data_IF_047084553943
#
_entry.id   IF_047084553943
#
_cell.length_a   1.000
_cell.length_b   1.000
_cell.length_c   1.000
_cell.angle_alpha   90.00
_cell.angle_beta   90.00
_cell.angle_gamma   90.00
#
_symmetry.space_group_name_H-M   'P 1'
#
loop_
_entity.id
_entity.type
_entity.pdbx_description
1 polymer ?
#
# COMPACT_ATOMS: atom_id res chain seq x y z
N UNK A 1 -13.76 -15.01 32.43
CA UNK A 1 -13.59 -13.55 31.87
C UNK A 1 -13.43 -13.72 29.95
N UNK A 2 -14.71 -14.16 29.99
CA UNK A 2 -15.37 -13.57 28.43
C UNK A 2 -14.60 -13.79 27.04
N UNK A 3 -15.00 -15.68 26.88
CA UNK A 3 -14.99 -16.33 25.83
C UNK A 3 -16.00 -15.79 24.46
N UNK A 4 -16.07 -14.40 24.30
CA UNK A 4 -16.20 -13.73 22.99
C UNK A 4 -15.97 -14.02 21.74
N UNK A 5 -14.89 -14.74 21.61
CA UNK A 5 -14.44 -15.37 20.38
C UNK A 5 -15.14 -16.76 19.35
N UNK A 6 -15.40 -17.51 20.17
CA UNK A 6 -15.87 -18.69 19.83
C UNK A 6 -17.03 -18.96 18.85
N UNK A 7 -17.82 -17.76 18.98
CA UNK A 7 -19.51 -17.97 18.50
C UNK A 7 -19.90 -16.77 17.27
N UNK A 8 -20.50 -17.03 16.51
CA UNK A 8 -21.41 -16.21 14.89
C UNK A 8 -21.54 -15.20 15.88
N UNK A 9 -21.59 -13.90 15.84
CA UNK A 9 -22.47 -13.07 16.73
C UNK A 9 -23.53 -13.36 15.62
N UNK A 10 -23.86 -13.20 13.97
CA UNK A 10 -25.33 -13.13 13.96
C UNK A 10 -25.94 -14.44 14.25
N UNK A 11 -25.35 -15.29 14.13
CA UNK A 11 -26.07 -16.64 14.58
C UNK A 11 -26.91 -17.02 16.12
N UNK A 12 -25.84 -16.19 17.14
CA UNK A 12 -26.30 -15.76 18.09
C UNK A 12 -27.28 -15.08 18.83
N UNK A 13 -27.26 -13.77 17.56
CA UNK A 13 -28.61 -12.89 17.47
C UNK A 13 -29.68 -13.45 17.11
N UNK A 14 -29.56 -14.78 15.77
CA UNK A 14 -30.80 -14.86 15.10
C UNK A 14 -31.41 -16.24 16.40
N UNK A 15 -30.60 -16.67 16.75
CA UNK A 15 -30.98 -18.25 17.98
C UNK A 15 -31.73 -16.74 19.49
N UNK A 16 -30.94 -16.04 19.49
CA UNK A 16 -31.98 -15.40 20.88
C UNK A 16 -33.15 -14.79 20.13
N UNK A 17 -33.78 -14.23 19.36
CA UNK A 17 -34.52 -13.50 18.55
C UNK A 17 -35.54 -14.67 18.56
N UNK A 18 -35.02 -15.51 17.64
CA UNK A 18 -36.16 -16.66 17.49
C UNK A 18 -36.49 -17.82 18.91
N UNK A 19 -36.24 -17.25 19.63
CA UNK A 19 -36.89 -18.08 21.23
C UNK A 19 -37.45 -16.88 21.95
N UNK A 20 -36.67 -15.66 21.57
CA UNK A 20 -37.85 -14.89 22.31
C UNK A 20 -39.33 -14.76 21.49
N UNK A 21 -39.37 -14.61 20.35
CA UNK A 21 -40.31 -14.93 19.72
C UNK A 21 -41.63 -15.90 19.83
N UNK A 22 -40.71 -17.38 20.30
CA UNK A 22 -41.42 -18.66 20.84
C UNK A 22 -41.97 -18.67 22.16
N UNK A 23 -41.27 -17.79 23.04
CA UNK A 23 -41.59 -17.49 23.75
C UNK A 23 -42.84 -16.64 24.34
N UNK A 24 -43.11 -15.65 23.66
CA UNK A 24 -43.82 -14.81 23.47
C UNK A 24 -44.74 -15.73 22.58
N UNK A 25 -45.08 -17.02 21.92
CA UNK A 25 -46.55 -17.59 21.68
C UNK A 25 -46.59 -17.32 20.11
N UNK A 26 -46.00 -16.58 19.21
CA UNK A 26 -45.55 -16.48 18.31
C UNK A 26 -45.61 -17.76 17.18
N UNK A 27 -46.77 -18.15 16.08
CA UNK A 27 -46.87 -18.90 15.27
C UNK A 27 -45.21 -19.38 14.54
N UNK A 28 -44.77 -20.30 14.06
CA UNK A 28 -43.58 -20.21 13.13
C UNK A 28 -43.50 -19.38 11.48
N UNK A 29 -44.74 -19.78 11.48
CA UNK A 29 -45.10 -18.79 10.29
C UNK A 29 -44.91 -17.24 10.42
N UNK A 30 -45.03 -16.34 11.40
CA UNK A 30 -44.87 -14.82 12.24
C UNK A 30 -43.65 -15.38 12.58
N UNK A 31 -42.74 -15.57 13.37
CA UNK A 31 -41.41 -15.61 13.42
C UNK A 31 -40.59 -15.57 11.70
N UNK A 32 -40.64 -16.47 11.07
CA UNK A 32 -40.15 -16.52 9.77
C UNK A 32 -40.24 -15.14 9.25
N UNK A 33 -41.50 -14.86 8.94
CA UNK A 33 -41.84 -13.08 8.39
C UNK A 33 -41.30 -12.06 9.43
N UNK A 34 -41.28 -11.94 10.68
CA UNK A 34 -40.33 -10.86 11.37
C UNK A 34 -39.07 -10.99 11.07
N UNK A 35 -38.47 -12.26 11.12
CA UNK A 35 -37.09 -12.47 11.19
C UNK A 35 -36.42 -12.21 9.78
N UNK A 36 -37.21 -12.02 8.28
CA UNK A 36 -37.12 -12.72 7.33
C UNK A 36 -36.03 -13.71 7.29
N UNK A 37 -36.40 -14.64 7.91
CA UNK A 37 -35.98 -15.85 7.28
C UNK A 37 -36.66 -17.33 7.04
N UNK A 38 -36.23 -18.27 6.58
CA UNK A 38 -36.88 -19.05 6.19
C UNK A 38 -37.44 -19.94 7.42
N UNK A 39 -38.74 -21.05 6.80
CA UNK A 39 -40.05 -21.61 8.27
C UNK A 39 -38.50 -22.63 8.73
N UNK A 40 -38.21 -23.09 7.81
CA UNK A 40 -37.34 -24.27 7.77
C UNK A 40 -36.01 -23.38 9.23
N UNK A 41 -35.49 -22.80 8.80
CA UNK A 41 -34.78 -21.89 9.66
C UNK A 41 -35.22 -21.90 11.08
N UNK A 42 -36.01 -21.48 11.64
CA UNK A 42 -36.90 -21.15 12.77
C UNK A 42 -37.11 -22.60 13.28
N UNK A 43 -37.66 -23.86 12.52
CA UNK A 43 -37.36 -24.94 13.34
C UNK A 43 -36.40 -24.95 13.50
N UNK A 44 -35.15 -25.50 12.61
CA UNK A 44 -34.17 -25.61 13.04
C UNK A 44 -33.05 -24.86 14.53
N UNK A 45 -33.50 -23.86 14.30
CA UNK A 45 -32.84 -22.81 15.92
C UNK A 45 -33.35 -23.12 16.84
N UNK A 46 -35.06 -23.24 16.55
CA UNK A 46 -35.90 -23.68 18.04
C UNK A 46 -35.40 -25.32 18.85
N UNK A 47 -34.82 -26.44 17.53
CA UNK A 47 -35.14 -27.67 18.06
C UNK A 47 -33.60 -28.11 17.95
N UNK A 48 -32.28 -27.34 17.95
CA UNK A 48 -31.25 -27.46 17.44
C UNK A 48 -30.33 -27.11 18.69
N UNK A 49 -29.25 -27.78 18.82
CA UNK A 49 -28.37 -27.88 19.65
C UNK A 49 -27.56 -26.16 19.97
N UNK A 50 -27.72 -25.52 20.53
CA UNK A 50 -27.13 -23.78 20.42
C UNK A 50 -25.24 -23.89 20.38
N UNK A 51 -24.44 -24.79 20.59
CA UNK A 51 -23.15 -25.08 20.41
C UNK A 51 -22.91 -25.46 18.95
N UNK A 52 -24.00 -26.43 18.40
CA UNK A 52 -24.02 -26.94 16.98
C UNK A 52 -24.17 -25.48 15.97
N UNK A 53 -25.08 -24.69 16.31
CA UNK A 53 -25.65 -23.67 15.32
C UNK A 53 -25.10 -22.26 15.64
N UNK A 54 -24.68 -22.27 17.08
CA UNK A 54 -23.94 -20.66 17.15
C UNK A 54 -22.63 -20.37 16.98
N UNK A 55 -21.94 -21.59 17.20
CA UNK A 55 -20.21 -21.76 17.03
C UNK A 55 -19.91 -21.55 15.78
N UNK A 56 -18.62 -20.67 15.37
CA UNK A 56 -18.37 -20.47 14.18
C UNK A 56 -17.54 -22.15 13.69
N UNK A 57 -18.14 -21.94 12.28
CA UNK A 57 -17.73 -23.14 11.88
C UNK A 57 -16.31 -22.61 10.73
N UNK A 58 -15.49 -22.87 11.34
CA UNK A 58 -14.18 -22.91 10.61
C UNK A 58 -13.96 -24.20 10.01
N UNK A 59 -14.67 -24.85 9.11
CA UNK A 59 -14.28 -25.64 8.15
C UNK A 59 -13.66 -25.66 7.10
N UNK A 60 -12.75 -25.02 6.97
CA UNK A 60 -11.57 -24.73 5.97
C UNK A 60 -10.63 -25.98 5.89
N UNK A 61 -10.49 -27.01 5.01
CA UNK A 61 -9.42 -27.96 4.90
C UNK A 61 -8.13 -27.83 5.91
N UNK A 62 -8.06 -26.50 6.13
CA UNK A 62 -7.09 -25.48 7.20
C UNK A 62 -7.26 -26.30 8.38
N UNK A 63 -8.42 -26.39 9.19
CA UNK A 63 -9.02 -26.01 10.12
C UNK A 63 -8.48 -27.66 10.42
N UNK A 64 -8.04 -27.93 10.42
CA UNK A 64 -7.73 -29.73 10.86
C UNK A 64 -6.18 -29.79 11.59
N UNK A 65 -5.36 -28.57 11.19
CA UNK A 65 -4.21 -28.15 11.46
C UNK A 65 -4.48 -26.68 12.15
N UNK A 66 -5.47 -26.27 12.85
CA UNK A 66 -5.10 -25.19 13.82
C UNK A 66 -4.10 -25.51 15.11
N UNK A 67 -4.44 -26.21 15.80
CA UNK A 67 -3.54 -26.42 16.70
C UNK A 67 -1.82 -26.70 16.90
N UNK A 68 -1.87 -27.49 15.49
CA UNK A 68 -0.55 -27.08 14.94
C UNK A 68 -0.28 -26.13 14.69
N UNK A 69 -0.83 -25.20 14.03
CA UNK A 69 -0.08 -24.18 13.02
C UNK A 69 -0.37 -22.97 14.45
N UNK A 70 -1.13 -23.03 15.30
CA UNK A 70 -0.54 -21.96 17.08
C UNK A 70 0.40 -22.58 17.37
N UNK A 71 0.81 -23.95 17.95
CA UNK A 71 2.52 -24.02 18.57
C UNK A 71 3.10 -23.37 17.88
N UNK A 72 3.02 -23.98 16.47
CA UNK A 72 4.07 -23.42 15.38
C UNK A 72 4.60 -22.44 15.53
N UNK A 73 3.42 -21.12 15.25
CA UNK A 73 3.28 -20.10 15.36
C UNK A 73 4.21 -19.58 16.44
N UNK A 74 3.57 -19.50 17.53
CA UNK A 74 3.74 -19.18 18.92
C UNK A 74 5.24 -19.54 19.29
N UNK A 75 5.80 -21.00 18.79
CA UNK A 75 7.34 -21.21 18.80
C UNK A 75 8.51 -20.26 17.61
N UNK A 76 7.49 -19.18 17.29
CA UNK A 76 8.30 -18.20 16.66
C UNK A 76 8.82 -19.10 15.42
N UNK A 77 8.52 -19.96 14.72
CA UNK A 77 8.44 -20.80 13.32
C UNK A 77 7.86 -19.54 12.32
N UNK A 78 8.97 -19.42 10.89
CA UNK A 78 8.20 -18.50 10.15
C UNK A 78 7.22 -19.43 9.62
N UNK A 79 5.79 -18.55 8.94
CA UNK A 79 4.77 -18.90 8.19
C UNK A 79 5.14 -19.56 6.95
N UNK A 80 6.37 -19.73 6.45
CA UNK A 80 7.08 -20.04 5.36
C UNK A 80 7.10 -21.95 5.43
N UNK A 81 7.84 -21.97 6.76
CA UNK A 81 8.11 -22.98 7.50
C UNK A 81 7.20 -23.84 8.03
N UNK A 82 6.10 -23.74 8.57
CA UNK A 82 5.26 -24.14 8.88
C UNK A 82 4.03 -24.56 7.54
N UNK A 83 4.12 -23.46 6.28
CA UNK A 83 3.49 -24.57 5.10
C UNK A 83 4.22 -25.65 4.72
N UNK A 84 5.44 -25.55 4.59
CA UNK A 84 6.29 -26.31 3.96
C UNK A 84 5.80 -28.02 5.02
N UNK A 85 5.82 -27.96 6.25
CA UNK A 85 5.43 -28.53 7.34
C UNK A 85 4.06 -29.41 7.03
N UNK A 86 2.91 -28.04 6.61
CA UNK A 86 1.54 -28.40 6.28
C UNK A 86 1.38 -29.61 5.46
N UNK A 87 2.49 -29.27 3.78
CA UNK A 87 2.67 -30.06 2.75
C UNK A 87 2.62 -31.00 3.02
N UNK A 88 3.87 -31.71 4.10
CA UNK A 88 4.60 -32.60 4.64
C UNK A 88 3.33 -33.62 5.38
N UNK A 89 2.52 -33.10 6.17
CA UNK A 89 1.53 -33.47 6.74
C UNK A 89 0.13 -33.70 5.93
N UNK A 90 0.25 -33.43 4.39
CA UNK A 90 -1.16 -33.79 3.65
C UNK A 90 -1.97 -32.58 3.51
N UNK A 91 -1.73 -31.90 3.68
CA UNK A 91 -2.38 -30.51 3.21
C UNK A 91 -2.26 -30.01 1.50
N UNK A 92 -3.39 -30.23 1.32
CA UNK A 92 -3.50 -29.73 -0.27
C UNK A 92 -3.81 -28.68 -1.13
N UNK A 93 -4.30 -27.37 -0.05
CA UNK A 93 -4.72 -26.21 -1.08
C UNK A 93 -3.14 -25.22 -0.97
N UNK A 94 -3.96 -24.55 -1.86
CA UNK A 94 -3.11 -23.60 -1.88
C UNK A 94 -2.47 -22.90 -1.20
N UNK A 95 -1.19 -21.70 -1.58
CA UNK A 95 -0.44 -20.93 -0.62
C UNK A 95 -1.04 -19.83 -0.09
N UNK A 96 -1.64 -19.30 -0.71
CA UNK A 96 -2.45 -18.32 -0.69
C UNK A 96 -3.38 -18.22 0.64
N UNK A 97 -4.29 -19.41 0.36
CA UNK A 97 -5.52 -19.57 1.60
C UNK A 97 -4.99 -19.48 2.23
N UNK A 98 -3.43 -20.77 2.27
CA UNK A 98 -2.92 -21.57 4.04
C UNK A 98 -2.10 -19.79 4.89
N UNK A 99 -1.89 -18.94 3.83
CA UNK A 99 -1.20 -17.79 4.47
C UNK A 99 -2.47 -17.04 4.78
N UNK A 100 -3.56 -16.47 4.30
CA UNK A 100 -4.53 -16.01 4.62
C UNK A 100 -5.29 -16.53 5.94
N UNK A 101 -5.60 -17.80 6.16
CA UNK A 101 -5.70 -18.23 7.40
C UNK A 101 -4.91 -18.53 8.28
N UNK A 102 -3.48 -18.12 8.40
CA UNK A 102 -2.51 -18.09 9.59
C UNK A 102 -2.56 -16.69 9.54
N UNK A 103 -2.92 -16.08 8.84
CA UNK A 103 -2.81 -13.98 9.13
C UNK A 103 -3.84 -14.03 10.21
N UNK A 104 -5.05 -14.54 9.70
CA UNK A 104 -6.40 -14.56 10.41
C UNK A 104 -5.92 -15.08 12.36
N UNK A 105 -4.76 -15.98 12.39
CA UNK A 105 -4.47 -16.54 13.70
C UNK A 105 -3.79 -15.78 14.46
N UNK A 106 -2.48 -15.20 13.28
CA UNK A 106 -1.86 -14.57 13.78
C UNK A 106 -2.62 -13.22 14.86
N UNK A 107 -3.79 -12.40 13.86
CA UNK A 107 -4.21 -11.66 14.33
C UNK A 107 -5.42 -11.58 15.52
N UNK A 108 -5.86 -12.84 15.85
CA UNK A 108 -6.77 -12.95 16.48
C UNK A 108 -5.92 -13.80 17.74
N UNK A 109 -4.86 -14.14 17.54
CA UNK A 109 -4.02 -14.40 19.18
C UNK A 109 -2.85 -13.79 19.04
N UNK A 110 -3.00 -12.37 18.83
CA UNK A 110 -1.57 -11.32 19.08
C UNK A 110 -0.04 -12.20 18.67
N UNK A 111 -0.33 -13.34 17.90
CA UNK A 111 1.60 -13.91 17.61
C UNK A 111 2.49 -12.98 17.70
N UNK A 112 3.25 -12.40 18.04
CA UNK A 112 4.58 -11.73 17.23
C UNK A 112 5.39 -12.79 16.32
N UNK A 113 5.38 -12.95 15.24
CA UNK A 113 5.89 -13.06 13.80
C UNK A 113 7.59 -12.86 13.26
N UNK A 114 8.17 -13.73 13.18
CA UNK A 114 9.34 -12.76 12.21
C UNK A 114 9.21 -13.50 10.82
N UNK A 115 8.39 -12.46 9.91
CA UNK A 115 8.12 -12.32 9.22
C UNK A 115 9.60 -12.73 8.20
N UNK A 116 10.50 -13.12 8.33
CA UNK A 116 11.52 -13.66 7.64
C UNK A 116 12.47 -14.24 8.46
N UNK A 117 13.67 -15.31 8.44
CA UNK A 117 14.49 -16.34 9.11
C UNK A 117 15.63 -15.44 9.47
N UNK A 118 15.69 -13.90 8.63
CA UNK A 118 16.64 -13.41 9.11
C UNK A 118 16.49 -12.35 10.36
N UNK A 119 15.62 -12.18 9.99
CA UNK A 119 15.50 -11.31 11.30
C UNK A 119 15.64 -11.75 13.04
N UNK A 120 16.49 -11.50 13.32
CA UNK A 120 17.23 -11.64 14.90
C UNK A 120 16.15 -10.91 16.01
N UNK A 121 16.28 -11.34 16.98
CA UNK A 121 15.33 -10.87 17.96
C UNK A 121 15.47 -9.45 18.54
N UNK A 122 16.78 -9.08 17.92
CA UNK A 122 17.51 -7.15 18.09
C UNK A 122 17.11 -6.48 16.61
N UNK A 123 16.73 -7.01 15.41
CA UNK A 123 16.29 -6.57 14.51
C UNK A 123 14.42 -6.18 14.83
N UNK A 124 13.94 -7.18 15.94
CA UNK A 124 12.49 -7.01 16.20
C UNK A 124 12.31 -5.98 16.67
N UNK A 125 13.67 -5.93 17.81
CA UNK A 125 13.53 -4.69 18.68
C UNK A 125 14.08 -3.50 18.50
N UNK A 126 14.61 -3.58 17.72
CA UNK A 126 15.45 -2.19 16.70
C UNK A 126 13.87 -1.59 15.81
N UNK A 127 13.07 -2.17 15.36
CA UNK A 127 11.70 -2.48 14.86
C UNK A 127 10.63 -1.65 15.49
N UNK A 128 10.57 -2.27 17.15
CA UNK A 128 10.24 -1.37 17.87
C UNK A 128 10.54 -0.07 18.61
N UNK A 129 11.51 -0.10 18.52
CA UNK A 129 12.63 1.39 18.76
C UNK A 129 12.08 2.01 17.24
N UNK A 130 12.44 1.84 16.40
CA UNK A 130 12.00 2.55 15.20
C UNK A 130 10.42 2.92 14.89
N UNK A 131 9.57 2.42 15.66
CA UNK A 131 8.12 3.01 15.27
C UNK A 131 8.06 3.76 16.47
N UNK A 132 8.97 4.22 17.08
CA UNK A 132 8.88 5.24 18.02
C UNK A 132 8.96 6.83 16.80
N UNK A 133 9.38 7.12 16.28
CA UNK A 133 10.16 7.64 15.41
C UNK A 133 8.76 7.94 14.32
N UNK A 134 8.34 9.02 13.85
CA UNK A 134 7.62 9.65 12.37
C UNK A 134 8.71 9.64 11.27
N UNK A 135 8.26 8.88 10.56
CA UNK A 135 9.36 8.30 8.98
C UNK A 135 8.51 9.32 7.90
N UNK A 136 9.84 9.86 7.33
CA UNK A 136 9.89 11.05 6.23
C UNK A 136 10.35 9.35 5.45
N UNK A 137 9.74 9.47 4.26
CA UNK A 137 10.44 8.62 3.20
C UNK A 137 11.18 9.76 2.12
N UNK A 138 12.36 9.56 1.73
CA UNK A 138 13.34 10.14 0.45
C UNK A 138 11.96 10.96 -0.69
N UNK A 139 11.08 9.99 -0.89
CA UNK A 139 9.95 9.99 -2.13
C UNK A 139 9.02 11.04 -1.57
N UNK A 140 8.96 10.97 -0.14
CA UNK A 140 8.30 11.70 0.39
C UNK A 140 8.37 13.36 0.35
N UNK A 141 9.93 13.63 0.66
CA UNK A 141 10.47 15.14 0.58
C UNK A 141 10.47 15.22 -1.02
N UNK A 142 10.58 14.27 -1.93
CA UNK A 142 10.37 14.62 -3.69
C UNK A 142 9.48 15.28 -3.97
N UNK A 143 8.03 14.51 -3.50
CA UNK A 143 6.91 14.76 -4.28
C UNK A 143 6.52 16.06 -3.34
N UNK A 144 6.90 16.11 -2.67
CA UNK A 144 6.46 18.02 -1.83
C UNK A 144 7.30 18.84 -2.40
N UNK A 145 8.73 18.36 -2.44
CA UNK A 145 9.39 19.83 -3.40
C UNK A 145 9.16 19.67 -4.70
N UNK A 146 8.95 18.28 -5.50
CA UNK A 146 8.65 18.73 -6.51
C UNK A 146 7.01 18.78 -7.48
N UNK A 147 6.45 17.84 -6.69
CA UNK A 147 4.64 17.79 -7.12
C UNK A 147 4.09 18.36 -6.51
N UNK A 148 4.18 18.94 -5.19
CA UNK A 148 2.97 19.81 -4.41
C UNK A 148 2.64 19.12 -3.31
N UNK A 149 2.77 17.99 -2.96
CA UNK A 149 2.03 17.22 -2.21
C UNK A 149 2.37 17.68 -1.19
N UNK A 150 0.96 18.05 -0.50
CA UNK A 150 1.50 18.25 1.66
C UNK A 150 2.12 17.35 2.18
N UNK A 151 3.07 17.66 3.15
CA UNK A 151 3.67 16.92 4.45
C UNK A 151 3.20 17.65 5.59
N UNK A 152 3.27 16.73 6.61
CA UNK A 152 2.75 17.14 8.11
C UNK A 152 2.70 18.69 7.99
N UNK A 153 2.41 19.38 8.86
CA UNK A 153 3.29 20.84 9.68
C UNK A 153 4.32 20.58 10.13
N UNK A 154 4.15 19.75 10.89
CA UNK A 154 5.41 19.44 12.18
C UNK A 154 6.99 18.71 11.23
N UNK A 155 6.54 17.94 9.86
CA UNK A 155 7.84 17.73 9.33
C UNK A 155 7.86 18.40 8.11
N UNK A 156 7.12 19.02 7.57
CA UNK A 156 7.47 20.36 7.37
C UNK A 156 8.78 21.65 7.70
N UNK A 157 8.10 21.93 9.38
CA UNK A 157 8.98 22.87 9.84
C UNK A 157 10.08 22.32 9.85
N UNK A 158 10.26 20.58 10.44
CA UNK A 158 11.53 19.95 10.98
C UNK A 158 12.63 20.40 9.58
N UNK A 159 11.93 19.67 8.70
CA UNK A 159 12.65 19.27 7.39
C UNK A 159 13.05 21.21 7.06
N UNK A 160 12.73 22.05 6.64
CA UNK A 160 12.87 23.39 6.45
C UNK A 160 14.12 23.92 7.66
N UNK A 161 13.92 23.99 8.83
CA UNK A 161 14.40 24.39 9.93
C UNK A 161 16.06 23.87 10.38
N UNK A 162 16.06 22.20 9.84
CA UNK A 162 16.85 21.31 10.10
C UNK A 162 18.24 21.67 9.02
N UNK A 163 17.51 21.58 7.47
CA UNK A 163 17.89 21.27 6.23
C UNK A 163 18.16 23.26 5.63
N UNK A 164 18.53 24.19 5.55
CA UNK A 164 18.67 25.22 4.69
C UNK A 164 18.53 25.19 3.40
N UNK A 165 19.84 24.00 2.84
CA UNK A 165 20.06 23.63 1.50
C UNK A 165 18.24 23.19 1.12
N UNK A 166 17.35 22.30 1.36
CA UNK A 166 15.67 21.86 1.14
C UNK A 166 15.09 23.51 1.09
N UNK A 167 15.27 24.61 1.65
CA UNK A 167 14.57 25.96 1.76
C UNK A 167 15.07 26.70 0.14
N UNK A 168 15.96 26.64 -0.19
CA UNK A 168 16.83 27.19 -0.99
C UNK A 168 16.58 26.43 -2.51
N UNK A 169 16.94 25.28 -2.65
CA UNK A 169 16.12 23.95 -3.53
C UNK A 169 14.65 24.28 -3.86
N UNK A 170 13.82 24.40 -2.74
CA UNK A 170 12.29 24.84 -2.74
C UNK A 170 12.06 26.10 -3.47
N UNK A 171 12.97 26.83 -3.46
CA UNK A 171 12.58 28.45 -4.69
C UNK A 171 13.51 28.63 -5.47
N UNK A 172 14.42 27.60 -5.61
CA UNK A 172 14.76 27.14 -7.10
C UNK A 172 14.15 26.78 -7.74
N UNK A 173 13.07 25.65 -7.16
CA UNK A 173 11.94 25.17 -7.98
C UNK A 173 10.60 26.08 -8.26
N UNK A 174 10.49 26.70 -7.30
CA UNK A 174 8.82 27.56 -7.75
C UNK A 174 9.81 28.79 -8.32
N UNK A 175 10.70 29.16 -8.21
CA UNK A 175 10.92 30.34 -9.22
C UNK A 175 11.04 29.87 -10.82
N UNK A 176 11.98 28.45 -10.85
CA UNK A 176 11.79 27.98 -12.22
C UNK A 176 10.64 27.99 -12.76
N UNK A 177 9.77 27.35 -11.98
CA UNK A 177 8.27 27.41 -12.88
C UNK A 177 7.56 28.99 -12.96
N UNK A 178 8.18 29.60 -12.16
CA UNK A 178 7.21 30.96 -12.39
C UNK A 178 7.87 31.47 -13.85
N UNK A 179 9.08 31.25 -14.14
CA UNK A 179 9.52 31.72 -15.32
C UNK A 179 8.73 31.31 -16.66
N UNK A 180 8.49 29.98 -16.76
CA UNK A 180 7.47 29.45 -18.03
C UNK A 180 6.21 29.47 -17.20
N UNK A 181 5.35 29.93 -16.20
CA UNK A 181 3.80 30.36 -15.83
C UNK A 181 4.01 31.68 -16.43
N UNK A 182 5.08 32.32 -16.37
CA UNK A 182 4.77 33.96 -16.58
C UNK A 182 5.63 33.87 -17.86
N UNK A 183 5.89 32.85 -18.78
CA UNK A 183 7.12 33.34 -19.52
C UNK A 183 7.60 34.72 -19.97
N UNK A 184 8.32 34.83 -19.03
CA UNK A 184 9.07 36.05 -18.83
C UNK A 184 10.65 36.28 -18.83
N UNK A 185 11.42 36.24 -19.78
CA UNK A 185 13.08 36.78 -20.02
C UNK A 185 13.99 37.37 -19.17
N UNK A 186 13.52 38.92 -18.55
CA UNK A 186 13.52 39.30 -16.92
C UNK A 186 13.93 37.72 -15.95
N UNK A 187 13.06 37.34 -15.80
CA UNK A 187 12.82 36.02 -14.85
C UNK A 187 13.90 34.91 -14.94
N UNK A 188 13.73 34.89 -16.47
CA UNK A 188 14.88 33.77 -16.64
C UNK A 188 16.10 34.61 -16.39
N UNK A 189 16.44 35.40 -16.90
CA UNK A 189 17.89 35.67 -16.55
C UNK A 189 18.13 36.48 -15.24
N UNK A 190 17.29 37.06 -14.09
CA UNK A 190 17.21 36.91 -12.76
C UNK A 190 17.85 35.49 -11.91
N UNK A 191 17.02 34.74 -12.21
CA UNK A 191 17.10 33.23 -12.52
C UNK A 191 18.78 32.86 -12.16
N UNK A 192 19.02 32.92 -13.67
CA UNK A 192 20.63 32.33 -13.87
C UNK A 192 21.49 33.00 -13.05
N UNK A 193 21.49 34.41 -13.22
CA UNK A 193 22.50 35.00 -12.09
C UNK A 193 22.65 34.62 -10.63
N UNK A 194 21.22 34.36 -10.39
CA UNK A 194 20.82 34.21 -8.90
C UNK A 194 21.75 32.88 -8.56
N UNK A 195 20.99 31.76 -8.92
CA UNK A 195 21.23 30.54 -8.56
C UNK A 195 22.94 30.23 -8.92
N UNK A 196 23.16 30.70 -10.22
CA UNK A 196 24.94 30.24 -10.60
C UNK A 196 25.91 30.92 -9.35
N UNK A 197 25.77 31.91 -8.42
CA UNK A 197 26.20 32.13 -7.75
C UNK A 197 25.55 31.28 -6.29
N UNK A 198 24.95 30.36 -6.19
CA UNK A 198 24.22 29.72 -5.40
C UNK A 198 25.46 28.68 -4.19
N UNK A 199 25.45 28.28 -2.84
CA UNK A 199 26.32 27.50 -2.51
C UNK A 199 26.28 26.14 -3.02
N UNK A 200 24.98 25.72 -3.22
CA UNK A 200 24.69 24.25 -3.84
C UNK A 200 25.46 24.29 -5.21
N UNK A 201 26.45 23.54 -5.49
CA UNK A 201 27.38 23.60 -6.74
C UNK A 201 26.04 22.87 -7.49
N UNK A 202 25.62 21.89 -7.29
CA UNK A 202 24.38 21.55 -8.16
C UNK A 202 23.22 22.70 -8.84
N UNK A 203 22.73 23.10 -8.05
CA UNK A 203 22.44 24.28 -8.50
C UNK A 203 23.08 25.80 -9.60
N UNK A 204 23.98 25.93 -8.89
CA UNK A 204 25.06 26.70 -9.20
C UNK A 204 25.55 25.99 -11.04
N UNK A 205 25.71 24.72 -11.23
CA UNK A 205 26.06 23.58 -12.53
C UNK A 205 25.13 23.37 -13.36
N UNK A 206 23.29 24.04 -13.20
CA UNK A 206 22.50 23.72 -13.93
C UNK A 206 21.87 25.02 -13.89
N UNK A 207 22.54 26.41 -13.07
CA UNK A 207 22.37 27.49 -13.98
C UNK A 207 23.39 28.02 -15.00
N UNK A 208 24.72 27.61 -14.81
CA UNK A 208 25.72 27.39 -16.01
C UNK A 208 25.36 26.93 -17.11
N UNK A 209 24.24 25.50 -17.26
CA UNK A 209 23.92 24.83 -18.23
C UNK A 209 23.68 26.21 -19.21
N UNK A 210 21.94 26.11 -17.90
CA UNK A 210 20.82 27.16 -18.30
C UNK A 210 21.88 28.32 -19.50
N UNK A 211 22.75 29.16 -18.88
CA UNK A 211 23.30 29.92 -19.82
C UNK A 211 24.03 29.73 -20.81
N UNK A 212 24.56 28.40 -20.47
CA UNK A 212 25.84 27.65 -22.09
C UNK A 212 24.52 27.82 -23.20
N UNK A 213 23.72 27.27 -22.89
CA UNK A 213 22.40 26.65 -23.89
C UNK A 213 21.62 27.75 -24.11
N UNK A 214 21.77 29.22 -23.94
CA UNK A 214 20.72 30.36 -23.27
C UNK A 214 19.91 30.75 -24.47
N UNK A 215 20.35 30.76 -26.10
CA UNK A 215 19.16 30.40 -26.80
C UNK A 215 18.05 29.73 -27.25
N UNK A 216 18.82 28.43 -26.91
CA UNK A 216 17.42 27.33 -26.93
C UNK A 216 16.77 27.71 -25.48
N UNK A 217 17.00 27.99 -24.36
CA UNK A 217 16.37 27.71 -23.05
C UNK A 217 15.35 29.19 -23.54
N UNK A 218 15.73 30.66 -24.03
CA UNK A 218 15.50 31.73 -24.14
C UNK A 218 13.84 31.29 -25.07
N UNK A 219 14.51 30.46 -25.94
CA UNK A 219 13.21 30.02 -27.36
C UNK A 219 11.97 28.81 -26.30
N UNK A 220 12.48 28.36 -25.32
CA UNK A 220 11.70 27.12 -24.77
C UNK A 220 10.67 27.93 -23.88
N UNK A 221 11.20 29.37 -23.08
CA UNK A 221 10.22 30.31 -22.33
C UNK A 221 9.59 31.19 -23.09
N UNK A 222 9.78 31.51 -24.59
CA UNK A 222 8.76 32.17 -25.24
C UNK A 222 7.96 31.51 -26.21
N UNK A 223 8.71 30.47 -26.57
CA UNK A 223 7.56 29.72 -27.15
C UNK A 223 6.34 28.81 -26.94
N UNK A 224 5.03 29.44 -27.78
CA UNK A 224 3.87 27.79 -27.29
C UNK A 224 3.95 26.58 -28.05
N UNK A 225 4.98 26.51 -28.65
CA UNK A 225 5.45 24.74 -28.98
C UNK A 225 6.49 24.42 -28.17
N UNK A 226 5.97 22.74 -27.94
CA UNK A 226 6.54 21.91 -26.94
C UNK A 226 6.84 20.65 -27.94
N UNK A 227 8.19 20.47 -28.45
CA UNK A 227 8.72 18.71 -28.44
C UNK A 227 8.78 17.64 -27.62
N UNK A 228 8.47 18.57 -25.90
CA UNK A 228 8.47 17.64 -25.07
C UNK A 228 7.94 16.56 -24.98
N UNK A 229 6.28 16.07 -25.73
CA UNK A 229 5.49 14.93 -26.01
C UNK A 229 6.73 14.33 -27.02
N UNK A 230 6.98 14.73 -28.50
CA UNK A 230 7.55 14.03 -29.32
C UNK A 230 9.04 13.33 -28.28
N UNK A 231 9.80 13.98 -27.74
CA UNK A 231 11.07 13.90 -27.69
C UNK A 231 10.30 12.23 -26.10
N UNK A 232 9.56 12.79 -25.63
CA UNK A 232 9.14 11.91 -24.58
C UNK A 232 8.75 10.48 -25.23
N UNK A 233 7.98 10.33 -26.60
CA UNK A 233 7.40 9.34 -27.07
C UNK A 233 8.69 8.52 -27.70
N UNK A 234 9.48 9.69 -28.13
CA UNK A 234 10.60 8.74 -29.16
C UNK A 234 12.03 8.65 -27.95
N UNK A 235 11.94 8.93 -26.92
CA UNK A 235 12.96 8.19 -25.35
C UNK A 235 12.06 6.89 -25.30
N UNK A 236 11.12 6.79 -25.14
CA UNK A 236 10.37 5.77 -24.55
C UNK A 236 10.56 4.62 -25.86
N UNK A 237 10.66 4.93 -26.86
CA UNK A 237 10.61 4.27 -28.16
C UNK A 237 12.02 3.57 -28.17
N UNK A 238 12.81 4.61 -27.87
CA UNK A 238 14.70 4.16 -27.87
C UNK A 238 14.88 3.13 -26.92
N UNK A 239 13.47 3.43 -25.76
CA UNK A 239 13.96 2.39 -24.47
C UNK A 239 13.14 1.29 -24.92
N UNK A 240 12.40 0.78 -25.38
CA UNK A 240 11.98 -0.56 -25.79
C UNK A 240 12.84 -0.98 -26.46
N UNK A 241 13.40 -0.30 -27.31
CA UNK A 241 14.21 -0.59 -28.48
C UNK A 241 15.59 -1.17 -27.30
N UNK A 242 16.24 -0.57 -26.58
CA UNK A 242 17.06 -0.86 -25.95
C UNK A 242 16.73 -2.60 -25.36
N UNK A 243 15.88 -2.34 -24.65
CA UNK A 243 15.21 -3.31 -24.14
C UNK A 243 15.30 -4.70 -24.88
N UNK A 244 14.66 -4.36 -26.22
CA UNK A 244 14.77 -5.62 -27.09
C UNK A 244 15.96 -5.76 -27.77
N UNK A 245 17.18 -5.39 -27.52
CA UNK A 245 18.39 -5.55 -28.35
C UNK A 245 18.16 -5.40 -29.31
N UNK A 246 17.45 -4.48 -29.78
CA UNK A 246 16.80 -4.11 -31.32
C UNK A 246 16.20 -4.70 -32.63
N UNK A 247 15.86 -5.92 -31.51
CA UNK A 247 15.07 -7.15 -32.35
C UNK A 247 13.77 -6.94 -32.60
N UNK A 248 13.05 -5.56 -32.25
CA UNK A 248 11.83 -5.57 -32.47
C UNK A 248 11.69 -4.56 -33.80
N UNK A 249 10.30 -6.10 -34.72
CA UNK A 249 9.98 -5.21 -35.98
C UNK A 249 8.71 -4.56 -35.69
N UNK A 250 8.62 -3.54 -36.34
CA UNK A 250 7.45 -2.79 -36.47
C UNK A 250 6.42 -2.68 -35.89
N UNK A 251 5.80 -3.86 -35.92
CA UNK A 251 4.32 -4.99 -35.07
C UNK A 251 4.78 -5.00 -33.49
N UNK A 252 5.47 -5.24 -33.27
CA UNK A 252 5.80 -5.99 -31.90
C UNK A 252 6.45 -4.78 -31.13
N UNK A 253 7.38 -3.78 -31.89
CA UNK A 253 7.34 -2.09 -31.53
C UNK A 253 6.21 -1.58 -30.87
N UNK A 254 4.95 -1.39 -31.87
CA UNK A 254 4.11 -0.87 -31.92
C UNK A 254 3.05 -1.55 -30.42
N UNK A 255 3.13 -2.80 -30.91
CA UNK A 255 2.35 -3.49 -29.30
C UNK A 255 2.75 -3.38 -28.08
N UNK A 256 4.26 -2.81 -27.99
CA UNK A 256 4.69 -3.07 -26.32
C UNK A 256 4.84 -1.22 -26.36
N UNK A 257 4.70 -0.90 -27.45
CA UNK A 257 4.42 1.00 -26.92
C UNK A 257 2.93 1.11 -26.36
N UNK A 258 1.98 0.57 -26.67
CA UNK A 258 0.71 0.60 -27.07
C UNK A 258 0.06 -0.76 -25.29
N UNK A 259 1.16 -1.43 -24.97
CA UNK A 259 1.19 -1.67 -23.65
C UNK A 259 1.05 -0.91 -22.41
N UNK A 260 0.06 -0.55 -22.05
CA UNK A 260 0.46 0.42 -20.77
C UNK A 260 0.29 -0.87 -19.51
N UNK A 261 0.94 -1.50 -18.64
CA UNK A 261 0.78 -1.58 -17.49
C UNK A 261 -0.21 -1.58 -16.63
N UNK A 262 -1.17 -2.32 -16.39
CA UNK A 262 -2.36 -2.32 -15.40
C UNK A 262 -1.48 -2.26 -13.84
#
# INVERSE_FOLDING_TARGET
MDNFAEYNKKSVQLYHAIHEYASAGYSYRAIAKELHCSRNTVRKYLHGDYESLCRRNYRSGMDQYYDYIIKELSAGISRKDVYCRLIQKGYKGKLTAAYDYMNKIIKNHQIDIAVYRSSTAESIQKKKELQKYDHITRNGIFCFLWRGMELSATHKEYLMNTYPQLRELRACILEFREIYKRKSMPLLYLFIDRYKKSGMKELSRFAEGLERDLDAVENSVASPLSNGFVEGTNSKLKMVKRTMYGRCNKDLLAAKLMYRGC
#
